data_IF_534944287851
#
_entry.id   IF_534944287851
#
_cell.length_a   1.000
_cell.length_b   1.000
_cell.length_c   1.000
_cell.angle_alpha   90.00
_cell.angle_beta   90.00
_cell.angle_gamma   90.00
#
_symmetry.space_group_name_H-M   'P 1'
#
loop_
_entity.id
_entity.type
_entity.pdbx_description
1 polymer ?
#
# COMPACT_ATOMS: atom_id res chain seq x y z
N UNK A 1 7.00 7.96 10.41
CA UNK A 1 6.02 7.19 10.24
C UNK A 1 5.29 8.12 11.14
N UNK A 2 5.72 8.57 11.94
CA UNK A 2 4.96 9.72 13.15
C UNK A 2 5.01 11.35 12.83
N UNK A 3 5.02 11.38 11.58
CA UNK A 3 5.17 12.80 10.93
C UNK A 3 3.93 13.44 10.37
N UNK A 4 2.94 14.00 11.23
CA UNK A 4 2.28 15.14 11.42
C UNK A 4 1.56 15.63 10.29
N UNK A 5 2.94 16.06 9.34
CA UNK A 5 2.93 16.57 8.30
C UNK A 5 2.68 15.71 6.91
N UNK A 6 2.61 14.36 7.03
CA UNK A 6 2.08 13.35 6.25
C UNK A 6 0.91 12.54 6.65
N UNK A 7 -0.46 13.48 5.62
CA UNK A 7 -1.57 12.47 5.73
C UNK A 7 -1.89 11.46 5.27
N UNK A 8 -1.01 10.67 4.15
CA UNK A 8 -1.53 9.45 3.56
C UNK A 8 -0.22 9.43 2.96
N UNK A 9 -0.08 7.76 2.57
CA UNK A 9 1.13 7.12 1.77
C UNK A 9 0.34 6.43 0.62
N UNK A 10 1.19 6.90 -0.60
CA UNK A 10 0.85 6.31 -1.74
C UNK A 10 1.95 4.45 -2.43
N UNK A 11 2.27 3.74 -2.14
CA UNK A 11 3.23 2.78 -2.46
C UNK A 11 3.17 2.29 -3.81
N UNK A 12 4.35 2.40 -4.67
CA UNK A 12 4.08 1.98 -5.99
C UNK A 12 5.53 1.09 -6.12
N UNK A 13 5.32 -0.77 -6.15
CA UNK A 13 6.16 -1.25 -5.64
C UNK A 13 6.61 -1.85 -6.95
N UNK A 14 7.75 -2.15 -7.28
CA UNK A 14 8.13 -3.00 -8.24
C UNK A 14 8.66 -4.53 -8.38
N UNK A 15 7.16 -5.73 -8.86
CA UNK A 15 7.50 -7.42 -8.63
C UNK A 15 8.63 -7.30 -9.63
N UNK A 16 9.16 -8.21 -9.33
CA UNK A 16 10.26 -9.37 -9.87
C UNK A 16 10.68 -10.28 -9.50
N UNK A 17 10.20 -11.88 -10.05
CA UNK A 17 10.86 -13.18 -9.20
C UNK A 17 12.34 -13.26 -8.63
N UNK A 18 13.22 -12.21 -9.49
CA UNK A 18 14.69 -12.33 -8.93
C UNK A 18 14.84 -11.43 -8.16
N UNK A 19 15.80 -11.89 -7.41
CA UNK A 19 15.98 -11.10 -5.79
C UNK A 19 15.22 -11.11 -4.45
N UNK A 20 15.92 -10.60 -3.56
CA UNK A 20 14.88 -10.40 -2.05
C UNK A 20 13.98 -9.55 -2.22
N UNK A 21 13.11 -8.92 -2.81
CA UNK A 21 13.04 -7.66 -3.45
C UNK A 21 11.43 -7.66 -2.71
N UNK A 22 10.28 -9.01 -3.12
CA UNK A 22 9.13 -9.43 -2.46
C UNK A 22 9.18 -9.45 -0.97
N UNK A 23 10.49 -10.30 -0.93
CA UNK A 23 10.42 -10.84 0.77
C UNK A 23 10.99 -9.73 1.57
N UNK A 24 12.13 -8.48 1.01
CA UNK A 24 11.87 -7.20 1.33
C UNK A 24 10.55 -6.12 1.91
N UNK A 25 9.59 -6.09 0.93
CA UNK A 25 8.67 -5.46 0.72
C UNK A 25 7.63 -6.04 2.04
N UNK A 26 7.67 -7.87 2.06
CA UNK A 26 6.80 -8.19 2.72
C UNK A 26 7.77 -7.76 4.49
N UNK A 27 8.64 -8.10 4.98
CA UNK A 27 9.36 -7.71 5.66
C UNK A 27 9.14 -6.23 6.36
N UNK A 28 8.84 -4.73 4.91
CA UNK A 28 8.89 -3.68 5.63
C UNK A 28 7.37 -3.02 6.28
N UNK A 29 6.53 -4.50 5.19
CA UNK A 29 4.91 -3.96 5.97
C UNK A 29 4.53 -4.91 6.83
N UNK A 30 5.25 -6.11 7.27
CA UNK A 30 4.70 -6.42 8.41
C UNK A 30 5.42 -5.41 9.72
N UNK A 31 6.34 -5.12 9.25
CA UNK A 31 6.92 -3.74 10.56
C UNK A 31 6.07 -2.74 10.80
N UNK A 32 4.82 -2.29 10.00
CA UNK A 32 3.95 -1.49 9.78
C UNK A 32 2.99 -1.68 10.06
N UNK A 33 2.71 -2.61 10.09
CA UNK A 33 0.80 -2.98 9.67
C UNK A 33 -0.10 -3.47 10.64
N UNK A 34 0.74 -2.83 12.55
CA UNK A 34 0.49 -2.67 13.52
C UNK A 34 0.68 -1.12 13.76
N UNK A 35 1.41 -0.52 13.43
CA UNK A 35 2.03 0.77 13.86
C UNK A 35 1.13 2.18 13.17
N UNK A 36 1.07 1.86 11.74
CA UNK A 36 0.44 2.95 10.69
C UNK A 36 -0.67 3.01 10.70
N UNK A 37 -1.85 4.06 11.29
CA UNK A 37 -2.96 4.06 11.31
C UNK A 37 -3.22 5.25 9.90
N UNK A 38 -2.32 6.16 9.52
CA UNK A 38 -3.01 6.55 7.96
C UNK A 38 -3.82 5.70 7.00
N UNK A 39 -3.99 6.94 6.08
CA UNK A 39 -4.21 6.06 4.95
C UNK A 39 -3.69 5.26 4.12
N UNK A 40 -3.59 4.24 3.37
CA UNK A 40 -2.55 3.93 2.49
C UNK A 40 -3.36 3.12 1.53
N UNK A 41 -2.26 3.18 0.03
CA UNK A 41 -2.96 3.11 -1.16
C UNK A 41 -1.79 2.53 -1.72
N UNK A 42 -1.47 1.09 -2.42
CA UNK A 42 -0.79 0.10 -3.14
C UNK A 42 -1.19 0.52 -4.11
N UNK A 43 -0.34 0.03 -5.55
CA UNK A 43 0.10 -0.29 -7.07
C UNK A 43 1.25 -1.25 -7.09
N UNK A 44 1.31 -1.98 -7.66
CA UNK A 44 2.16 -3.07 -8.32
C UNK A 44 2.67 -3.29 -9.19
N UNK A 45 3.49 -2.79 -10.11
CA UNK A 45 3.74 -3.16 -10.96
C UNK A 45 5.19 -4.11 -11.98
N UNK A 46 5.17 -4.61 -12.75
CA UNK A 46 6.33 -5.34 -13.21
C UNK A 46 6.31 -6.30 -14.21
N UNK A 47 7.22 -6.56 -15.09
CA UNK A 47 7.23 -7.91 -16.03
C UNK A 47 7.18 -8.98 -15.78
N UNK A 48 6.52 -9.40 -14.84
CA UNK A 48 6.29 -10.76 -14.05
C UNK A 48 4.89 -10.69 -13.45
N UNK A 49 3.61 -11.13 -14.30
CA UNK A 49 2.18 -10.90 -13.57
C UNK A 49 2.28 -11.67 -12.81
N UNK A 50 2.85 -13.03 -12.22
CA UNK A 50 2.64 -13.70 -11.33
C UNK A 50 3.41 -13.56 -9.71
N UNK A 51 4.21 -12.55 -9.94
CA UNK A 51 5.05 -11.74 -9.15
C UNK A 51 4.39 -10.65 -8.46
N UNK A 52 3.90 -9.74 -9.47
CA UNK A 52 2.95 -9.14 -9.41
C UNK A 52 1.43 -8.80 -8.32
N UNK A 53 0.68 -10.27 -8.55
CA UNK A 53 -0.47 -10.97 -8.52
C UNK A 53 0.04 -11.57 -6.68
N UNK A 54 0.91 -12.20 -6.81
CA UNK A 54 1.94 -13.32 -5.58
C UNK A 54 1.97 -11.84 -4.61
N UNK A 55 2.62 -11.03 -4.63
CA UNK A 55 2.77 -9.91 -3.83
C UNK A 55 1.95 -9.32 -3.36
N UNK A 56 0.80 -9.00 -4.62
CA UNK A 56 -0.52 -8.35 -4.35
C UNK A 56 -1.54 -9.06 -2.93
N UNK A 57 -1.39 -10.42 -3.29
CA UNK A 57 -2.61 -11.19 -2.33
C UNK A 57 -1.53 -10.98 -1.07
N UNK A 58 -0.50 -11.16 -0.68
CA UNK A 58 0.13 -11.11 0.54
C UNK A 58 0.16 -9.70 0.97
N UNK A 59 0.18 -8.73 0.10
CA UNK A 59 -0.33 -7.55 0.87
C UNK A 59 -1.46 -7.16 1.16
N UNK A 60 -2.56 -7.68 0.60
CA UNK A 60 -4.47 -7.92 0.47
C UNK A 60 -4.70 -8.80 1.99
N UNK A 61 -3.80 -9.42 2.04
CA UNK A 61 -3.83 -10.78 3.42
C UNK A 61 -3.42 -9.97 4.70
N UNK A 62 -2.26 -9.38 4.33
CA UNK A 62 -2.39 -7.97 5.66
C UNK A 62 -2.77 -7.01 5.46
N UNK A 63 -3.68 -6.78 5.41
CA UNK A 63 -4.96 -5.82 5.15
C UNK A 63 -4.55 -4.64 4.22
N UNK A 64 -3.96 -4.27 3.46
CA UNK A 64 -3.18 -3.28 2.85
C UNK A 64 -3.60 -3.19 1.65
N UNK A 65 -4.78 -2.22 1.24
CA UNK A 65 -5.48 -2.53 0.10
C UNK A 65 -4.26 -1.91 -1.77
N UNK A 66 -4.80 -2.93 -2.40
CA UNK A 66 -3.75 -3.46 -4.11
C UNK A 66 -4.91 -2.78 -4.46
N UNK A 67 -4.36 -1.60 -5.27
CA UNK A 67 -4.83 -1.66 -6.74
C UNK A 67 -4.40 -2.44 -8.14
N UNK A 68 -5.12 -2.16 -8.96
CA UNK A 68 -4.70 -2.51 -10.27
C UNK A 68 -3.86 -1.57 -10.96
N UNK A 69 -4.36 -0.04 -11.03
CA UNK A 69 -3.53 0.35 -11.22
C UNK A 69 -3.15 1.90 -10.94
N UNK A 70 -2.10 2.69 -11.13
CA UNK A 70 -2.38 3.96 -10.17
C UNK A 70 -3.53 4.92 -9.90
N UNK A 71 -4.04 5.30 -11.41
CA UNK A 71 -5.08 5.83 -11.46
C UNK A 71 -5.91 5.67 -10.40
N UNK A 72 -6.69 4.43 -10.05
CA UNK A 72 -7.44 3.69 -8.97
C UNK A 72 -6.74 4.11 -7.30
N UNK A 73 -5.17 3.58 -7.13
CA UNK A 73 -4.80 3.84 -6.51
C UNK A 73 -4.81 5.08 -5.74
N UNK A 74 -4.21 6.22 -6.60
CA UNK A 74 -4.78 7.33 -6.30
C UNK A 74 -6.13 8.09 -6.05
N UNK A 75 -6.80 7.72 -6.94
CA UNK A 75 -8.69 7.79 -6.77
C UNK A 75 -8.90 7.49 -5.36
N UNK A 76 -8.72 6.05 -4.86
CA UNK A 76 -8.95 5.70 -4.20
C UNK A 76 -8.23 6.17 -2.14
N UNK A 77 -6.59 6.42 -2.44
CA UNK A 77 -6.72 7.51 -1.27
C UNK A 77 -6.93 8.83 -1.17
N UNK A 78 -7.46 9.62 -2.26
CA UNK A 78 -8.40 10.78 -2.16
C UNK A 78 -9.53 10.54 -1.60
N UNK A 79 -10.26 9.38 -1.46
CA UNK A 79 -11.22 9.48 -0.58
C UNK A 79 -11.37 8.48 0.79
N UNK A 80 -10.17 7.74 1.07
CA UNK A 80 -9.84 7.19 2.45
C UNK A 80 -9.39 8.78 3.54
N UNK A 81 -8.73 9.74 2.49
CA UNK A 81 -8.03 10.76 3.03
C UNK A 81 -9.24 11.89 3.42
N UNK A 82 -10.21 12.03 2.55
CA UNK A 82 -11.62 12.65 2.60
C UNK A 82 -12.50 12.07 3.81
N UNK A 83 -12.34 10.37 4.22
CA UNK A 83 -13.24 9.80 5.20
C UNK A 83 -12.40 9.80 6.49
N UNK A 84 -10.72 10.19 6.50
CA UNK A 84 -10.48 10.10 7.52
C UNK A 84 -10.21 11.81 8.30
N UNK A 85 -10.31 12.46 7.83
CA UNK A 85 -10.83 14.34 7.73
C UNK A 85 -12.40 13.89 8.09
N UNK A 86 -12.90 13.36 7.69
CA UNK A 86 -14.59 13.30 8.85
C UNK A 86 -14.71 12.77 9.48
N UNK A 87 -13.74 12.12 9.86
CA UNK A 87 -14.02 10.67 11.47
C UNK A 87 -12.88 11.38 12.34
N UNK A 88 -12.51 12.49 12.18
CA UNK A 88 -11.48 13.55 12.85
C UNK A 88 -12.65 13.89 13.68
N UNK A 89 -13.80 15.02 12.75
CA UNK A 89 -14.16 16.26 13.00
C UNK A 89 -15.33 15.51 13.75
N UNK A 90 -15.96 14.46 13.76
CA UNK A 90 -17.31 13.82 14.31
C UNK A 90 -16.62 13.39 15.74
#
# INVERSE_FOLDING_TARGET
MADDNIDALLHVLWAHPSGNIIENYIRAYNAIKDKYQKPVATWIYGPNNQAVRQLGFQLEDMGFPVFKDLEAAVKALGLAIQYAKTRLQG
#
